data_IF_053661547723
#
_entry.id   IF_053661547723
#
_cell.length_a   1.000
_cell.length_b   1.000
_cell.length_c   1.000
_cell.angle_alpha   90.00
_cell.angle_beta   90.00
_cell.angle_gamma   90.00
#
_symmetry.space_group_name_H-M   'P 1'
#
loop_
_entity.id
_entity.type
_entity.pdbx_description
1 polymer ?
#
# COMPACT_ATOMS: atom_id res chain seq x y z
N UNK A 1 2.63 9.75 40.06
CA UNK A 1 2.17 10.42 40.90
C UNK A 1 0.71 11.04 39.90
N UNK A 2 -0.56 10.51 39.83
CA UNK A 2 -1.88 11.19 38.98
C UNK A 2 -1.99 12.16 40.05
N UNK A 3 -2.65 13.75 39.38
CA UNK A 3 -2.87 14.71 40.19
C UNK A 3 -4.00 14.42 40.26
N UNK A 4 -4.99 14.80 41.52
CA UNK A 4 -6.32 14.32 41.65
C UNK A 4 -6.81 16.05 40.83
N UNK A 5 -7.18 15.29 39.70
CA UNK A 5 -7.74 16.66 38.88
C UNK A 5 -9.14 16.86 39.99
N UNK A 6 -9.21 17.81 40.47
CA UNK A 6 -10.40 18.29 41.25
C UNK A 6 -11.38 18.43 39.88
N UNK A 7 -12.44 17.76 40.24
CA UNK A 7 -13.84 17.85 39.28
C UNK A 7 -14.34 19.50 39.57
N UNK A 8 -14.22 20.09 38.75
CA UNK A 8 -14.65 21.93 39.00
C UNK A 8 -16.19 21.42 39.21
N UNK A 9 -16.26 22.46 40.61
CA UNK A 9 -17.69 22.37 40.97
C UNK A 9 -19.14 22.58 39.78
N UNK A 10 -18.78 23.33 39.17
CA UNK A 10 -19.82 23.38 37.28
C UNK A 10 -19.92 22.09 36.98
N UNK A 11 -19.65 20.81 37.37
CA UNK A 11 -19.94 19.88 36.92
C UNK A 11 -20.41 18.66 37.64
N UNK A 12 -20.92 19.42 38.81
CA UNK A 12 -21.68 18.91 39.74
C UNK A 12 -22.94 19.66 40.46
N UNK A 13 -23.96 18.80 40.68
CA UNK A 13 -25.42 19.22 41.20
C UNK A 13 -25.29 18.73 42.70
N UNK A 14 -25.27 20.17 43.46
CA UNK A 14 -25.59 20.14 45.01
C UNK A 14 -27.30 20.09 44.98
N UNK A 15 -27.61 18.85 45.51
CA UNK A 15 -28.73 19.34 46.05
C UNK A 15 -28.65 19.17 47.63
N UNK A 16 -29.61 20.38 47.97
CA UNK A 16 -29.55 20.10 49.35
C UNK A 16 -30.90 19.88 50.11
N UNK A 17 -31.04 19.31 51.14
CA UNK A 17 -31.75 18.48 51.71
C UNK A 17 -31.61 18.73 53.11
N UNK A 18 -32.96 18.74 53.81
CA UNK A 18 -33.02 18.31 55.37
C UNK A 18 -33.10 16.79 55.94
N UNK A 19 -32.29 16.19 56.36
CA UNK A 19 -32.27 15.26 56.74
C UNK A 19 -33.27 14.68 57.65
N UNK A 20 -34.11 13.44 58.17
CA UNK A 20 -34.71 13.39 59.44
C UNK A 20 -34.09 13.85 61.12
N UNK A 21 -32.96 14.30 60.51
CA UNK A 21 -31.98 15.12 61.77
C UNK A 21 -31.98 16.30 62.15
N UNK A 22 -32.54 16.88 60.81
CA UNK A 22 -32.42 18.32 61.01
C UNK A 22 -31.36 19.07 60.19
N UNK A 23 -30.37 18.45 60.26
CA UNK A 23 -28.97 18.80 59.43
C UNK A 23 -29.40 18.68 57.92
N UNK A 24 -28.82 19.63 57.65
CA UNK A 24 -28.54 19.79 55.80
C UNK A 24 -27.58 19.03 55.98
N UNK A 25 -28.00 18.17 54.91
CA UNK A 25 -27.26 16.90 53.63
C UNK A 25 -26.81 17.75 52.14
N UNK A 26 -25.72 17.42 51.73
CA UNK A 26 -25.67 17.93 50.49
C UNK A 26 -25.33 16.35 49.55
N UNK A 27 -26.06 16.44 48.48
CA UNK A 27 -25.95 15.08 48.09
C UNK A 27 -25.11 15.68 46.32
N UNK A 28 -24.03 15.15 46.12
CA UNK A 28 -23.90 14.89 45.10
C UNK A 28 -24.07 14.46 43.76
N UNK A 29 -24.60 14.79 42.78
CA UNK A 29 -24.95 14.03 41.47
C UNK A 29 -24.31 14.28 40.43
N UNK A 30 -23.98 13.47 39.13
CA UNK A 30 -23.02 13.80 38.03
C UNK A 30 -24.22 14.40 37.22
N UNK A 31 -23.34 15.26 36.29
CA UNK A 31 -23.92 15.92 35.61
C UNK A 31 -25.23 15.36 34.72
N UNK A 32 -24.90 14.17 34.91
CA UNK A 32 -25.31 12.74 33.75
C UNK A 32 -26.99 13.00 34.58
N UNK A 33 -27.23 12.83 35.88
CA UNK A 33 -28.41 12.66 36.39
C UNK A 33 -29.34 14.00 35.72
N UNK A 34 -28.58 15.23 35.74
CA UNK A 34 -29.50 16.54 35.80
C UNK A 34 -30.11 16.56 34.20
N UNK A 35 -29.20 16.14 33.48
CA UNK A 35 -29.67 15.88 32.27
C UNK A 35 -30.36 14.77 31.53
N UNK A 36 -30.65 13.71 32.55
CA UNK A 36 -31.34 12.55 32.56
C UNK A 36 -32.36 13.03 33.16
N UNK A 37 -32.91 14.19 34.10
CA UNK A 37 -34.27 14.91 34.38
C UNK A 37 -34.94 15.82 33.60
N UNK A 38 -34.02 16.48 32.90
CA UNK A 38 -34.50 17.40 31.73
C UNK A 38 -35.00 16.43 30.74
N UNK A 39 -34.28 15.63 30.13
CA UNK A 39 -34.51 15.06 28.92
C UNK A 39 -35.94 13.90 29.06
N UNK A 40 -36.14 13.76 30.76
CA UNK A 40 -37.06 12.65 30.84
C UNK A 40 -38.35 13.05 30.92
N UNK A 41 -38.64 15.05 30.81
CA UNK A 41 -39.81 15.42 30.69
C UNK A 41 -40.33 15.23 29.24
N UNK A 42 -41.72 14.66 29.38
CA UNK A 42 -42.32 14.62 28.60
C UNK A 42 -43.63 15.43 28.19
N UNK A 43 -44.55 16.15 27.11
CA UNK A 43 -45.22 16.67 26.90
C UNK A 43 -46.46 16.16 26.99
N UNK A 44 -47.78 16.32 26.84
CA UNK A 44 -49.06 15.93 27.31
C UNK A 44 -49.27 14.85 26.22
N UNK A 45 -48.73 14.72 25.19
CA UNK A 45 -49.03 13.33 24.23
C UNK A 45 -48.04 12.69 24.62
N UNK A 46 -47.28 12.86 25.55
CA UNK A 46 -46.24 11.52 25.63
C UNK A 46 -45.00 11.80 24.56
N UNK A 47 -45.03 12.69 23.98
CA UNK A 47 -43.41 12.82 23.23
C UNK A 47 -42.33 13.83 24.03
N UNK A 48 -41.41 13.63 23.55
CA UNK A 48 -40.17 13.90 24.74
C UNK A 48 -39.95 15.93 24.36
N UNK A 49 -40.17 16.42 25.45
CA UNK A 49 -40.21 17.92 25.22
C UNK A 49 -39.02 18.67 24.74
N UNK A 50 -38.09 18.15 24.55
CA UNK A 50 -36.59 18.31 23.99
C UNK A 50 -35.70 17.32 23.38
N UNK A 51 -36.87 17.36 22.19
CA UNK A 51 -35.92 16.09 21.28
C UNK A 51 -34.93 16.66 20.42
N UNK A 52 -34.73 17.50 20.34
CA UNK A 52 -33.10 18.45 19.53
C UNK A 52 -31.93 18.47 20.87
N UNK A 53 -32.78 18.58 21.57
CA UNK A 53 -31.58 18.84 22.94
C UNK A 53 -31.38 17.29 23.39
N UNK A 54 -32.02 16.73 23.57
CA UNK A 54 -31.57 15.40 23.64
C UNK A 54 -30.55 14.75 22.75
N UNK A 55 -30.76 15.09 21.68
CA UNK A 55 -29.79 14.98 20.73
C UNK A 55 -28.51 14.93 20.88
N UNK A 56 -27.90 16.84 20.97
CA UNK A 56 -27.22 17.30 21.04
C UNK A 56 -26.17 17.16 22.50
N UNK A 57 -27.14 17.41 23.74
CA UNK A 57 -26.48 16.58 24.93
C UNK A 57 -25.88 15.46 25.09
N UNK A 58 -26.71 14.42 23.94
CA UNK A 58 -26.01 13.08 23.90
C UNK A 58 -24.67 13.02 23.09
N UNK A 59 -24.85 13.71 21.91
CA UNK A 59 -23.77 13.71 21.03
C UNK A 59 -22.24 14.38 22.08
N UNK A 60 -22.55 15.62 22.71
CA UNK A 60 -21.77 16.29 23.26
C UNK A 60 -21.34 15.51 24.27
N UNK A 61 -21.97 14.81 25.03
CA UNK A 61 -21.20 13.61 26.07
C UNK A 61 -20.22 12.35 26.15
N UNK A 62 -20.42 12.08 24.43
CA UNK A 62 -19.42 11.30 24.03
C UNK A 62 -18.55 11.59 23.41
N UNK A 63 -17.94 13.05 23.22
CA UNK A 63 -17.02 13.44 22.84
C UNK A 63 -15.50 13.49 24.35
N UNK A 64 -15.24 12.61 23.93
CA UNK A 64 -14.19 12.31 25.13
C UNK A 64 -13.41 13.60 25.28
N UNK A 65 -13.49 14.28 26.76
CA UNK A 65 -12.65 15.50 27.05
C UNK A 65 -11.41 15.62 26.92
N UNK A 66 -10.35 14.38 26.44
CA UNK A 66 -8.69 14.73 26.66
C UNK A 66 -8.43 13.24 26.20
N UNK A 67 -6.52 13.12 26.44
CA UNK A 67 -6.28 11.78 26.03
C UNK A 67 -6.73 11.35 26.97
N UNK A 68 -7.33 11.32 28.37
CA UNK A 68 -7.63 10.56 29.52
C UNK A 68 -7.41 8.87 28.81
N UNK A 69 -8.62 8.89 28.00
CA UNK A 69 -9.71 8.12 27.75
C UNK A 69 -8.81 7.23 26.82
N UNK A 70 -8.20 7.29 26.04
CA UNK A 70 -6.68 6.72 25.05
C UNK A 70 -5.72 6.06 26.23
N UNK A 71 -5.09 6.79 27.19
CA UNK A 71 -4.53 6.67 28.84
C UNK A 71 -4.93 5.28 29.06
N UNK A 72 -6.25 5.09 29.02
CA UNK A 72 -6.97 3.94 29.79
C UNK A 72 -7.43 3.28 29.21
N UNK A 73 -7.58 3.34 27.90
CA UNK A 73 -7.18 2.15 26.58
C UNK A 73 -6.03 1.38 26.75
N UNK A 74 -5.20 2.58 27.03
CA UNK A 74 -3.86 1.79 27.03
C UNK A 74 -2.98 1.01 28.53
N UNK A 75 -3.77 1.63 29.58
CA UNK A 75 -3.41 0.95 30.58
C UNK A 75 -4.56 -0.72 30.69
N UNK A 76 -5.91 -0.77 30.04
CA UNK A 76 -6.68 -1.68 30.32
C UNK A 76 -6.04 -2.60 29.08
N UNK A 77 -5.55 -2.17 27.90
CA UNK A 77 -4.78 -2.94 26.93
C UNK A 77 -3.58 -3.64 27.78
N UNK A 78 -3.11 -2.92 29.01
CA UNK A 78 -1.86 -3.30 29.57
C UNK A 78 -1.78 -4.31 30.58
N UNK A 79 -3.01 -4.45 30.98
CA UNK A 79 -4.00 -5.54 32.52
C UNK A 79 -4.09 -7.03 31.44
N UNK A 80 -4.76 -6.78 29.79
CA UNK A 80 -5.70 -7.61 29.11
C UNK A 80 -4.03 -8.23 28.78
N UNK A 81 -3.06 -7.65 28.50
CA UNK A 81 -1.94 -8.25 27.19
C UNK A 81 -0.75 -8.76 28.32
N UNK A 82 -0.52 -10.14 28.36
CA UNK A 82 0.61 -10.47 28.85
C UNK A 82 1.96 -10.30 28.09
N UNK A 83 3.10 -10.40 29.34
CA UNK A 83 4.45 -10.15 28.34
C UNK A 83 4.68 -11.15 26.90
N UNK A 84 3.56 -11.87 26.46
CA UNK A 84 3.28 -12.57 25.06
C UNK A 84 2.78 -11.94 23.98
N UNK A 85 2.32 -10.50 24.47
CA UNK A 85 1.50 -10.12 23.48
C UNK A 85 2.48 -9.97 21.89
N UNK A 86 3.48 -10.32 21.73
CA UNK A 86 4.70 -10.07 20.49
C UNK A 86 4.28 -11.31 19.49
N UNK A 87 3.41 -12.46 20.21
CA UNK A 87 2.91 -13.73 19.65
C UNK A 87 1.47 -13.62 18.80
N UNK A 88 0.67 -12.50 19.42
CA UNK A 88 -0.77 -12.02 18.80
C UNK A 88 -0.66 -11.29 17.57
N UNK A 89 -1.35 -10.99 16.85
CA UNK A 89 -1.88 -10.81 16.01
C UNK A 89 -2.90 -9.31 16.28
N UNK A 90 -2.85 -8.28 15.52
CA UNK A 90 -3.32 -7.27 15.82
C UNK A 90 -5.11 -7.50 15.71
N UNK A 91 -5.31 -8.48 15.16
CA UNK A 91 -7.16 -8.82 14.85
C UNK A 91 -7.11 -9.48 16.56
N UNK A 92 -6.17 -10.42 16.55
CA UNK A 92 -6.28 -11.27 18.15
C UNK A 92 -6.54 -10.07 19.10
N UNK A 93 -5.80 -9.27 19.70
CA UNK A 93 -5.95 -7.96 20.54
C UNK A 93 -7.13 -7.21 20.42
N UNK A 94 -7.72 -7.10 19.50
CA UNK A 94 -8.87 -6.23 19.29
C UNK A 94 -9.70 -7.07 19.45
N UNK A 95 -10.47 -8.68 19.15
CA UNK A 95 -10.85 -9.32 19.34
C UNK A 95 -10.61 -9.62 21.29
N UNK A 96 -9.86 -10.04 21.93
CA UNK A 96 -9.35 -9.89 23.18
C UNK A 96 -10.03 -8.79 23.47
N UNK A 97 -10.13 -7.51 23.48
CA UNK A 97 -10.11 -6.36 24.09
C UNK A 97 -11.61 -6.24 23.60
N UNK A 98 -12.30 -6.28 22.47
CA UNK A 98 -14.00 -6.62 22.54
C UNK A 98 -14.50 -7.42 23.57
N UNK A 99 -14.46 -8.35 23.43
CA UNK A 99 -14.54 -9.34 24.84
C UNK A 99 -14.63 -8.73 26.45
N UNK A 100 -13.51 -8.11 26.58
CA UNK A 100 -13.11 -7.87 27.90
C UNK A 100 -14.20 -6.54 28.27
N UNK A 101 -14.30 -5.68 26.83
CA UNK A 101 -15.00 -4.35 27.17
C UNK A 101 -16.60 -4.81 26.91
N UNK A 102 -17.03 -5.66 26.31
CA UNK A 102 -18.40 -6.67 26.41
C UNK A 102 -18.83 -6.98 28.11
N UNK A 103 -18.34 -7.87 28.78
CA UNK A 103 -17.64 -8.12 30.05
C UNK A 103 -18.16 -7.00 30.88
N UNK A 104 -17.09 -5.98 30.99
CA UNK A 104 -17.06 -4.52 31.60
C UNK A 104 -18.93 -4.17 31.25
N UNK A 105 -19.45 -4.00 30.20
CA UNK A 105 -20.51 -2.97 29.94
C UNK A 105 -21.41 -4.01 30.47
N UNK A 106 -21.49 -5.40 30.13
CA UNK A 106 -22.49 -6.06 31.47
C UNK A 106 -22.31 -6.19 32.33
N UNK A 107 -21.69 -5.14 33.02
CA UNK A 107 -21.64 -5.23 34.08
C UNK A 107 -20.96 -6.50 35.36
N UNK A 108 -20.67 -7.58 34.59
CA UNK A 108 -19.33 -8.45 35.32
C UNK A 108 -18.17 -8.19 35.82
N UNK A 109 -17.54 -7.18 35.48
CA UNK A 109 -15.98 -6.69 35.51
C UNK A 109 -14.85 -7.43 35.43
N UNK A 110 -15.49 -8.86 35.48
CA UNK A 110 -14.49 -9.57 35.18
C UNK A 110 -15.20 -10.93 34.68
N UNK A 111 -14.41 -12.11 33.71
CA UNK A 111 -14.54 -13.06 33.06
C UNK A 111 -15.40 -14.21 33.51
N UNK A 112 -14.67 -14.34 34.90
CA UNK A 112 -15.13 -15.63 35.82
C UNK A 112 -16.72 -15.30 36.71
N UNK A 113 -17.01 -14.05 36.01
CA UNK A 113 -17.95 -13.92 37.03
C UNK A 113 -19.40 -14.32 35.58
N UNK A 114 -18.79 -14.00 34.52
CA UNK A 114 -20.01 -14.14 33.18
C UNK A 114 -20.55 -15.93 33.31
N UNK A 115 -21.65 -15.72 33.30
CA UNK A 115 -22.55 -17.43 33.55
C UNK A 115 -22.28 -17.64 31.62
N UNK A 116 -22.00 -18.94 32.15
CA UNK A 116 -21.44 -19.71 30.96
C UNK A 116 -22.71 -19.74 30.01
N UNK A 117 -23.03 -19.85 29.11
CA UNK A 117 -24.29 -19.92 28.56
C UNK A 117 -24.24 -20.67 27.42
N UNK A 118 -25.11 -21.85 26.74
CA UNK A 118 -25.28 -22.80 26.06
C UNK A 118 -24.41 -22.40 24.87
N UNK A 119 -25.29 -20.99 24.13
CA UNK A 119 -24.57 -20.41 22.85
C UNK A 119 -22.92 -20.01 22.79
N UNK A 120 -22.48 -19.48 24.10
CA UNK A 120 -20.90 -19.67 24.04
C UNK A 120 -20.48 -21.37 23.97
N UNK A 121 -21.01 -22.08 24.73
CA UNK A 121 -20.55 -23.52 24.44
C UNK A 121 -20.66 -24.01 22.80
N UNK A 122 -21.22 -23.66 22.83
CA UNK A 122 -21.52 -23.82 21.15
C UNK A 122 -20.43 -22.80 19.91
N UNK A 123 -20.49 -21.87 20.28
CA UNK A 123 -19.51 -21.15 19.78
C UNK A 123 -18.02 -21.92 19.92
N UNK A 124 -17.59 -21.81 20.99
CA UNK A 124 -16.43 -23.15 21.55
C UNK A 124 -16.47 -23.75 20.69
N UNK A 125 -17.66 -25.04 20.21
CA UNK A 125 -17.22 -26.22 19.48
C UNK A 125 -16.87 -25.76 18.16
N UNK A 126 -17.54 -24.73 17.69
CA UNK A 126 -17.43 -23.99 16.03
C UNK A 126 -16.16 -23.55 15.91
N UNK A 127 -15.37 -23.21 16.87
CA UNK A 127 -13.97 -22.56 16.88
C UNK A 127 -12.97 -23.11 16.59
N UNK A 128 -12.34 -24.03 16.55
CA UNK A 128 -11.86 -24.77 15.93
C UNK A 128 -11.81 -25.20 14.52
N UNK A 129 -13.01 -25.90 13.90
CA UNK A 129 -13.47 -25.49 12.33
C UNK A 129 -13.43 -24.24 11.91
N UNK A 130 -13.74 -23.05 12.68
CA UNK A 130 -13.44 -21.96 11.64
C UNK A 130 -11.75 -21.59 11.51
N UNK A 131 -11.46 -21.30 12.38
CA UNK A 131 -9.92 -21.59 13.35
C UNK A 131 -8.93 -22.29 11.51
N UNK A 132 -9.39 -23.55 11.60
CA UNK A 132 -8.55 -24.41 10.13
C UNK A 132 -9.00 -23.86 8.75
N UNK A 133 -10.14 -23.27 8.97
CA UNK A 133 -10.66 -22.89 7.62
C UNK A 133 -10.09 -21.06 7.39
N UNK A 134 -10.16 -20.17 8.48
CA UNK A 134 -9.36 -18.88 7.83
C UNK A 134 -8.00 -19.34 8.09
N UNK A 135 -7.51 -20.45 8.85
CA UNK A 135 -5.63 -20.88 8.05
C UNK A 135 -5.58 -21.62 7.13
N UNK A 136 -6.16 -22.22 6.37
CA UNK A 136 -6.35 -22.15 5.27
C UNK A 136 -6.65 -21.55 3.93
N UNK A 137 -7.09 -20.81 4.51
CA UNK A 137 -7.92 -19.54 3.64
C UNK A 137 -6.55 -18.91 3.78
N UNK A 138 -5.57 -18.12 4.56
CA UNK A 138 -4.59 -17.39 5.19
C UNK A 138 -3.02 -17.75 3.99
N UNK A 139 -3.21 -19.20 4.31
CA UNK A 139 -2.18 -20.20 3.61
C UNK A 139 -2.37 -20.08 2.15
N UNK A 140 -3.88 -20.34 1.63
CA UNK A 140 -3.99 -20.29 0.54
C UNK A 140 -3.84 -18.98 -0.11
N UNK A 141 -3.87 -17.51 0.32
CA UNK A 141 -3.89 -16.15 -0.23
C UNK A 141 -2.44 -15.74 -0.12
N UNK A 142 -1.49 -16.16 0.86
CA UNK A 142 -0.21 -16.30 1.15
C UNK A 142 0.81 -16.80 -0.35
N UNK A 143 0.20 -17.72 -0.48
CA UNK A 143 0.58 -18.63 -1.60
C UNK A 143 0.37 -17.46 -3.13
N UNK A 144 -1.00 -17.58 -3.37
CA UNK A 144 -1.20 -16.86 -4.34
C UNK A 144 -0.38 -15.53 -4.50
N UNK A 145 -0.12 -14.79 -3.51
CA UNK A 145 0.76 -13.51 -2.90
C UNK A 145 2.17 -13.96 -3.45
N UNK A 146 3.01 -14.90 -3.10
CA UNK A 146 4.32 -15.04 -2.96
C UNK A 146 4.29 -15.68 -4.78
N UNK A 147 3.35 -16.24 -5.28
CA UNK A 147 3.38 -16.58 -7.25
C UNK A 147 3.27 -15.60 -8.04
N UNK A 148 2.44 -14.34 -7.55
CA UNK A 148 2.58 -13.12 -7.95
C UNK A 148 3.93 -12.12 -7.91
N UNK A 149 4.40 -12.44 -6.81
CA UNK A 149 5.33 -11.96 -6.32
C UNK A 149 6.73 -12.00 -7.11
N UNK A 150 7.07 -13.89 -6.88
CA UNK A 150 7.57 -14.51 -8.46
C UNK A 150 7.39 -14.04 -9.58
N UNK A 151 6.04 -14.08 -10.04
CA UNK A 151 5.74 -13.27 -11.25
C UNK A 151 6.04 -11.93 -11.86
N UNK A 152 6.33 -11.12 -10.74
CA UNK A 152 6.51 -9.96 -10.88
C UNK A 152 8.31 -9.40 -11.06
N UNK A 153 8.84 -10.39 -10.49
CA UNK A 153 10.28 -10.54 -10.60
C UNK A 153 10.63 -11.04 -11.27
N UNK A 154 10.01 -12.15 -12.21
CA UNK A 154 10.60 -12.39 -13.24
C UNK A 154 10.29 -11.70 -14.29
N UNK A 155 9.24 -11.04 -14.66
CA UNK A 155 9.26 -10.09 -15.27
C UNK A 155 9.76 -9.14 -15.91
N UNK A 156 10.44 -8.08 -14.43
CA UNK A 156 11.53 -7.33 -13.81
C UNK A 156 13.09 -8.30 -14.28
N UNK A 157 13.16 -8.50 -14.03
CA UNK A 157 14.28 -9.68 -14.86
C UNK A 157 14.68 -9.71 -16.08
N UNK A 158 13.45 -9.77 -16.62
CA UNK A 158 13.08 -10.29 -18.61
C UNK A 158 13.74 -8.65 -19.20
N UNK A 159 12.79 -8.15 -18.13
CA UNK A 159 12.93 -6.36 -18.98
C UNK A 159 14.27 -5.81 -18.68
N UNK A 160 15.19 -6.17 -17.40
CA UNK A 160 16.36 -6.19 -17.47
C UNK A 160 17.52 -6.36 -18.68
N UNK A 161 17.03 -7.80 -18.48
CA UNK A 161 17.59 -8.45 -19.29
C UNK A 161 17.45 -8.10 -21.43
N UNK A 162 16.17 -7.02 -21.97
CA UNK A 162 16.27 -7.29 -22.82
C UNK A 162 16.59 -5.64 -22.99
N UNK A 163 16.66 -5.06 -22.20
CA UNK A 163 17.19 -3.57 -21.99
C UNK A 163 18.94 -3.39 -22.25
N UNK A 164 19.46 -4.41 -21.60
CA UNK A 164 21.11 -4.55 -21.82
C UNK A 164 21.83 -5.03 -23.39
N UNK A 165 20.85 -5.77 -23.77
CA UNK A 165 20.88 -6.19 -25.43
C UNK A 165 20.51 -5.29 -26.28
N UNK A 166 19.47 -4.64 -25.96
CA UNK A 166 19.05 -3.12 -26.80
C UNK A 166 20.65 -2.26 -26.72
N UNK A 167 21.28 -2.07 -25.27
CA UNK A 167 22.06 -1.04 -25.31
C UNK A 167 23.53 -1.76 -26.01
N UNK A 168 23.63 -3.14 -26.20
CA UNK A 168 24.90 -3.81 -26.68
C UNK A 168 24.75 -4.07 -28.27
N UNK A 169 23.72 -3.69 -28.65
CA UNK A 169 23.21 -3.50 -30.19
C UNK A 169 23.14 -2.22 -30.86
N UNK A 170 22.64 -1.44 -30.11
CA UNK A 170 22.87 -0.01 -30.08
C UNK A 170 24.44 0.30 -30.33
N UNK A 171 25.38 -0.28 -29.32
CA UNK A 171 26.74 0.09 -29.15
C UNK A 171 27.18 -0.52 -30.56
N UNK A 172 27.08 -1.47 -30.89
CA UNK A 172 27.68 -2.29 -32.31
C UNK A 172 27.17 -1.31 -33.10
N UNK A 173 25.87 -0.98 -33.66
CA UNK A 173 25.36 0.39 -34.49
C UNK A 173 26.26 1.13 -34.57
N UNK A 174 26.51 1.92 -33.55
CA UNK A 174 27.62 3.10 -33.29
C UNK A 174 28.68 2.47 -33.81
N UNK A 175 29.29 1.47 -33.79
CA UNK A 175 30.81 0.76 -34.20
C UNK A 175 30.51 1.03 -35.78
N UNK A 176 29.69 0.22 -36.69
CA UNK A 176 29.51 0.39 -37.42
C UNK A 176 29.43 1.02 -38.31
N UNK A 177 28.47 2.27 -37.60
CA UNK A 177 28.07 3.87 -38.60
C UNK A 177 29.85 4.83 -38.38
N UNK A 178 30.85 4.63 -37.21
CA UNK A 178 31.70 4.92 -37.47
C UNK A 178 32.50 4.51 -38.75
N UNK A 179 32.35 2.73 -38.53
CA UNK A 179 33.56 1.69 -40.27
C UNK A 179 32.76 2.69 -41.79
N UNK A 180 31.44 2.99 -41.25
CA UNK A 180 31.06 3.79 -42.21
C UNK A 180 31.30 4.79 -43.01
N UNK A 181 31.46 5.59 -42.05
CA UNK A 181 32.32 6.87 -42.16
C UNK A 181 33.23 6.81 -43.26
N UNK A 182 33.87 5.16 -42.37
CA UNK A 182 35.54 5.68 -42.77
C UNK A 182 35.86 4.99 -43.99
N UNK A 183 34.70 4.20 -44.71
CA UNK A 183 34.71 3.24 -45.69
C UNK A 183 34.35 4.52 -46.76
N UNK A 184 33.63 5.57 -46.42
CA UNK A 184 32.79 6.72 -46.98
C UNK A 184 33.77 7.72 -47.23
N UNK A 185 35.19 7.62 -46.48
CA UNK A 185 36.26 8.73 -46.99
C UNK A 185 37.12 7.88 -47.80
N UNK A 186 37.18 6.81 -47.93
CA UNK A 186 37.87 6.04 -48.75
C UNK A 186 37.61 5.85 -50.23
N UNK A 187 36.07 6.36 -50.06
CA UNK A 187 35.12 6.32 -51.57
C UNK A 187 35.83 7.84 -52.72
N UNK A 188 35.32 8.72 -51.19
CA UNK A 188 35.85 10.30 -51.54
C UNK A 188 37.28 10.39 -52.18
N UNK A 189 38.35 9.94 -51.38
CA UNK A 189 39.82 10.03 -52.02
C UNK A 189 39.98 9.05 -53.17
N UNK A 190 39.24 7.50 -53.21
CA UNK A 190 39.20 7.33 -54.41
C UNK A 190 38.85 8.00 -55.60
N UNK A 191 37.62 8.75 -55.43
CA UNK A 191 37.27 8.91 -56.49
C UNK A 191 37.67 10.25 -56.74
N UNK A 192 38.54 11.29 -55.94
CA UNK A 192 39.51 12.43 -56.14
C UNK A 192 40.41 11.93 -56.83
N UNK A 193 41.39 10.97 -56.79
CA UNK A 193 42.53 10.23 -57.24
C UNK A 193 42.19 9.77 -58.53
N UNK A 194 41.04 8.93 -58.89
CA UNK A 194 40.25 9.01 -60.12
C UNK A 194 40.06 10.12 -61.21
N UNK A 195 39.77 11.38 -60.61
CA UNK A 195 39.88 12.26 -61.25
C UNK A 195 40.88 12.67 -61.81
N UNK A 196 42.03 13.15 -60.92
CA UNK A 196 43.29 13.71 -60.87
C UNK A 196 43.54 13.37 -61.63
N UNK A 197 43.50 11.51 -61.80
CA UNK A 197 44.80 10.60 -62.81
C UNK A 197 43.96 10.56 -64.54
N UNK A 198 42.73 10.69 -64.60
CA UNK A 198 42.11 11.09 -65.80
C UNK A 198 42.57 12.22 -66.63
N UNK A 199 42.44 13.13 -65.58
CA UNK A 199 43.58 14.55 -66.27
C UNK A 199 44.73 14.57 -66.51
N UNK A 200 45.44 13.90 -65.99
CA UNK A 200 46.85 13.33 -66.28
C UNK A 200 47.29 12.57 -67.35
N UNK A 201 45.79 11.77 -67.43
CA UNK A 201 46.19 10.40 -68.80
C UNK A 201 47.08 9.54 -67.75
N UNK A 202 47.12 9.25 -66.70
CA UNK A 202 47.99 8.08 -65.70
C UNK A 202 46.53 6.64 -66.16
N UNK A 203 46.56 5.90 -66.54
CA UNK A 203 45.72 4.69 -66.71
C UNK A 203 46.34 3.66 -65.91
N UNK A 204 47.28 4.00 -65.28
CA UNK A 204 47.91 2.91 -64.32
C UNK A 204 47.35 3.11 -62.91
N UNK A 205 47.40 4.58 -62.42
CA UNK A 205 46.67 5.13 -61.47
C UNK A 205 44.89 5.30 -61.45
N UNK A 206 44.54 5.10 -62.53
CA UNK A 206 43.00 5.27 -62.77
C UNK A 206 42.70 3.65 -61.93
N UNK A 207 43.54 2.41 -62.75
CA UNK A 207 43.15 1.14 -62.50
C UNK A 207 42.96 0.65 -61.19
N UNK A 208 44.07 1.73 -59.99
CA UNK A 208 44.67 1.31 -58.73
C UNK A 208 43.47 2.26 -58.37
N UNK A 209 42.97 3.18 -58.52
CA UNK A 209 41.68 4.03 -57.73
C UNK A 209 40.57 3.07 -58.20
N UNK A 210 40.14 3.06 -59.38
CA UNK A 210 39.18 1.86 -59.27
C UNK A 210 38.49 0.85 -58.25
N UNK A 211 40.58 0.09 -58.19
CA UNK A 211 39.45 -1.29 -57.73
C UNK A 211 39.62 -0.93 -56.13
N UNK A 212 40.10 0.30 -55.66
CA UNK A 212 39.62 1.07 -54.01
C UNK A 212 38.22 1.29 -54.44
N UNK A 213 37.69 2.42 -55.18
CA UNK A 213 36.67 2.24 -55.03
C UNK A 213 35.15 1.23 -55.55
N UNK A 214 35.41 -0.11 -55.75
CA UNK A 214 34.89 -1.28 -55.88
C UNK A 214 35.38 -1.96 -54.38
N UNK A 215 36.16 -1.76 -54.13
CA UNK A 215 36.08 -2.75 -52.68
C UNK A 215 36.04 -1.83 -51.57
N UNK A 216 35.92 -0.55 -51.41
CA UNK A 216 34.85 0.69 -50.46
C UNK A 216 33.34 0.35 -51.18
N UNK A 217 32.68 0.28 -52.23
CA UNK A 217 31.88 0.36 -52.23
C UNK A 217 31.06 -1.32 -51.49
N UNK A 218 31.67 -2.37 -51.96
CA UNK A 218 31.19 -3.62 -51.33
C UNK A 218 31.27 -3.76 -49.79
N UNK A 219 32.57 -3.23 -49.31
CA UNK A 219 32.24 -2.93 -47.84
C UNK A 219 31.16 -1.95 -47.42
N UNK A 220 30.85 -1.12 -47.90
CA UNK A 220 29.86 0.00 -47.53
C UNK A 220 28.23 -1.13 -47.52
N UNK A 221 28.19 -1.82 -48.72
CA UNK A 221 27.02 -2.67 -48.93
C UNK A 221 26.96 -3.74 -47.94
N UNK A 222 28.28 -4.12 -47.13
CA UNK A 222 27.74 -5.36 -46.26
C UNK A 222 28.00 -4.43 -44.91
N UNK A 223 28.16 -3.50 -44.76
CA UNK A 223 27.92 -2.81 -43.44
C UNK A 223 26.57 -2.06 -43.61
N UNK A 224 26.12 -1.55 -44.46
CA UNK A 224 24.60 -1.32 -44.49
C UNK A 224 23.37 -2.43 -44.07
N UNK A 225 23.95 -3.84 -44.71
CA UNK A 225 23.15 -5.20 -44.21
C UNK A 225 23.58 -5.49 -43.39
N UNK A 226 24.51 -5.14 -42.51
CA UNK A 226 25.00 -5.12 -41.07
C UNK A 226 23.57 -4.35 -40.31
N UNK A 227 23.55 -3.04 -40.28
CA UNK A 227 23.12 -1.87 -39.97
C UNK A 227 21.67 -2.56 -40.05
N UNK A 228 20.79 -2.46 -40.80
CA UNK A 228 19.64 -3.06 -41.46
C UNK A 228 19.45 -4.10 -40.28
N UNK A 229 19.94 -5.30 -39.65
CA UNK A 229 20.12 -6.41 -39.37
C UNK A 229 19.59 -6.00 -37.77
N UNK A 230 20.67 -5.02 -37.64
CA UNK A 230 20.38 -4.49 -35.87
C UNK A 230 19.60 -3.54 -35.69
N UNK A 231 19.36 -2.77 -36.75
CA UNK A 231 17.79 -2.06 -36.59
C UNK A 231 16.94 -3.31 -36.46
N UNK A 232 16.43 -3.83 -37.01
CA UNK A 232 15.41 -4.77 -37.33
C UNK A 232 15.34 -5.77 -35.49
N UNK A 233 16.48 -5.91 -35.49
CA UNK A 233 16.50 -6.58 -33.87
C UNK A 233 16.03 -5.98 -33.05
N UNK A 234 16.90 -4.69 -32.61
CA UNK A 234 16.66 -3.47 -31.97
C UNK A 234 14.86 -3.03 -31.64
N UNK A 235 14.12 -3.32 -33.06
CA UNK A 235 12.76 -3.02 -33.45
C UNK A 235 11.90 -4.46 -32.60
N UNK A 236 12.71 -5.65 -32.85
CA UNK A 236 11.91 -6.78 -32.43
C UNK A 236 11.81 -6.41 -30.31
N UNK A 237 13.22 -6.18 -29.84
CA UNK A 237 13.38 -6.05 -28.55
C UNK A 237 12.75 -5.04 -28.01
N UNK A 238 12.65 -3.94 -28.41
CA UNK A 238 11.80 -3.35 -27.85
C UNK A 238 10.26 -3.01 -28.05
N UNK A 239 9.70 -3.92 -29.11
CA UNK A 239 8.36 -4.31 -29.03
C UNK A 239 8.07 -5.42 -28.08
N UNK A 240 9.14 -6.14 -27.60
CA UNK A 240 8.89 -7.28 -26.42
C UNK A 240 8.96 -6.79 -24.85
N UNK A 241 9.81 -5.48 -24.96
CA UNK A 241 9.46 -4.39 -23.70
C UNK A 241 8.59 -4.07 -23.91
N UNK A 242 8.05 -3.45 -24.27
CA UNK A 242 6.79 -2.93 -24.31
C UNK A 242 5.40 -3.84 -24.44
N UNK A 243 5.64 -5.04 -24.53
CA UNK A 243 4.53 -6.21 -24.24
C UNK A 243 4.41 -6.25 -22.77
N UNK A 244 5.85 -6.52 -22.53
CA UNK A 244 6.32 -6.64 -20.77
C UNK A 244 6.07 -5.82 -19.88
N UNK A 245 6.05 -4.11 -20.20
CA UNK A 245 5.27 -3.54 -19.50
C UNK A 245 4.04 -3.15 -19.54
N UNK A 246 3.47 -3.68 -20.67
CA UNK A 246 2.15 -3.46 -20.66
C UNK A 246 1.16 -4.98 -19.65
N UNK A 247 1.75 -5.91 -19.53
CA UNK A 247 1.42 -6.88 -19.02
C UNK A 247 1.69 -6.52 -17.51
N UNK A 248 2.73 -6.15 -16.94
CA UNK A 248 2.74 -5.79 -16.01
C UNK A 248 1.93 -4.68 -15.36
N UNK A 249 1.83 -3.94 -16.19
CA UNK A 249 0.91 -2.54 -16.00
C UNK A 249 -0.54 -3.50 -16.05
N UNK A 250 -1.18 -3.81 -16.15
CA UNK A 250 -2.20 -4.76 -16.44
C UNK A 250 -2.46 -5.59 -15.51
N UNK A 251 -1.35 -6.51 -14.72
CA UNK A 251 -1.22 -6.56 -13.60
C UNK A 251 -1.52 -5.95 -12.33
N UNK A 252 -0.43 -5.00 -12.24
CA UNK A 252 -0.45 -4.40 -10.92
C UNK A 252 -1.67 -2.90 -11.00
N UNK A 253 -2.91 -2.62 -12.08
CA UNK A 253 -4.12 -2.51 -12.15
C UNK A 253 -5.35 -3.34 -11.52
N UNK A 254 -4.79 -4.42 -12.19
CA UNK A 254 -6.09 -5.65 -11.23
C UNK A 254 -6.27 -5.59 -9.40
N UNK A 255 -4.52 -6.08 -9.41
CA UNK A 255 -4.33 -5.49 -7.81
C UNK A 255 -5.01 -4.66 -7.41
N UNK A 256 -4.92 -3.21 -7.24
CA UNK A 256 -5.34 -1.91 -7.29
C UNK A 256 -6.90 -1.78 -7.32
N UNK A 257 -7.23 -2.98 -7.81
CA UNK A 257 -9.03 -3.11 -8.43
C UNK A 257 -9.86 -3.96 -7.02
N UNK A 258 -9.31 -5.21 -6.74
CA UNK A 258 -9.34 -5.79 -5.44
C UNK A 258 -9.06 -5.26 -4.11
#
# INVERSE_FOLDING_TARGET
MYSMEAIDDSWITKRKYNGLDGQEHIEYHEIDYYWNKVLSIVRFNGYSKYSTLAKLVKNVRIVSHGKADVERGFSTNGNILTQERTLLSDKSINGLRAIYDDVDYLGYRSVHKMPISIDILRAVQKLSALYKEEASRMKALAATQQQENEQFQKIEVEKKKLLEQEQELMLKYKRLQLEHKTAQLLLDEGNQRMGNSLKKGDFTDVHAAYALNKSGTEKIKVIDEEMTKIMENVSIIQQKRIHAEREQSRKKSKLAAE
#
